data_IF_860437365486
#
_entry.id   IF_860437365486
#
_cell.length_a   1.000
_cell.length_b   1.000
_cell.length_c   1.000
_cell.angle_alpha   90.00
_cell.angle_beta   90.00
_cell.angle_gamma   90.00
#
_symmetry.space_group_name_H-M   'P 1'
#
loop_
_entity.id
_entity.type
_entity.pdbx_description
1 polymer ?
#
# COMPACT_ATOMS: atom_id res chain seq x y z
N UNK A 1 -12.23 -8.26 12.51
CA UNK A 1 -11.58 -7.77 11.72
C UNK A 1 -10.00 -7.93 12.23
N UNK A 2 -9.30 -7.84 11.39
CA UNK A 2 -7.42 -7.75 12.09
C UNK A 2 -7.52 -6.64 12.54
N UNK A 3 -7.15 -6.75 14.02
CA UNK A 3 -6.32 -5.19 14.77
C UNK A 3 -5.80 -4.57 13.96
N UNK A 4 -4.99 -4.62 12.82
CA UNK A 4 -4.34 -3.90 12.11
C UNK A 4 -4.81 -3.20 11.28
N UNK A 5 -5.55 -3.60 10.47
CA UNK A 5 -6.98 -3.16 9.77
C UNK A 5 -7.80 -1.63 10.85
N UNK A 6 -7.86 -2.28 12.29
CA UNK A 6 -8.68 -1.57 13.03
C UNK A 6 -7.62 -0.14 12.66
N UNK A 7 -6.51 -0.40 13.20
CA UNK A 7 -5.62 0.45 13.64
C UNK A 7 -5.33 1.42 12.17
N UNK A 8 -5.42 0.99 10.97
CA UNK A 8 -5.16 1.46 9.87
C UNK A 8 -6.46 2.27 9.64
N UNK A 9 -7.61 1.70 9.68
CA UNK A 9 -9.03 2.65 9.69
C UNK A 9 -9.26 4.31 10.74
N UNK A 10 -8.36 3.37 11.57
CA UNK A 10 -8.57 5.17 12.88
C UNK A 10 -7.63 5.90 12.82
N UNK A 11 -6.79 6.07 11.55
CA UNK A 11 -5.85 6.60 10.67
C UNK A 11 -6.24 7.88 10.01
N UNK A 12 -7.45 7.35 9.53
CA UNK A 12 -8.47 7.76 8.71
C UNK A 12 -7.96 8.21 6.88
N UNK A 13 -7.68 6.81 6.38
CA UNK A 13 -6.76 6.78 5.51
C UNK A 13 -7.47 7.80 4.22
N UNK A 14 -8.66 7.97 3.87
CA UNK A 14 -9.52 8.28 3.32
C UNK A 14 -9.30 10.14 2.87
N UNK A 15 -8.45 10.29 3.82
CA UNK A 15 -8.08 11.91 3.81
C UNK A 15 -6.72 11.70 2.67
N UNK A 16 -5.86 10.90 2.82
CA UNK A 16 -5.02 10.80 1.63
C UNK A 16 -5.48 9.90 0.82
N UNK A 17 -5.70 10.72 -0.82
CA UNK A 17 -6.19 10.08 -1.78
C UNK A 17 -5.32 10.70 -3.51
N UNK A 18 -4.35 11.15 -3.20
CA UNK A 18 -3.75 11.61 -4.04
C UNK A 18 -2.17 10.91 -4.77
N UNK A 19 -2.30 9.83 -5.59
CA UNK A 19 -0.54 9.29 -5.72
C UNK A 19 0.42 10.60 -5.61
N UNK A 20 1.45 10.59 -4.75
CA UNK A 20 2.64 10.99 -4.64
C UNK A 20 4.00 10.10 -5.63
N UNK A 21 3.80 8.74 -5.12
CA UNK A 21 4.52 8.04 -5.16
C UNK A 21 4.41 6.25 -5.06
N UNK A 22 4.71 5.39 -5.87
CA UNK A 22 4.83 4.24 -5.83
C UNK A 22 6.38 4.14 -5.99
N UNK A 23 6.92 2.97 -5.29
CA UNK A 23 8.10 2.36 -4.83
C UNK A 23 8.24 0.97 -5.09
N UNK A 24 8.14 0.15 -6.10
CA UNK A 24 8.47 -1.47 -6.07
C UNK A 24 10.02 -1.81 -6.00
N UNK A 25 10.59 -2.78 -5.31
CA UNK A 25 11.53 -3.17 -4.87
C UNK A 25 11.25 -4.84 -4.51
N UNK A 26 12.35 -5.53 -5.39
CA UNK A 26 12.63 -6.84 -5.16
C UNK A 26 13.37 -7.13 -4.00
N UNK A 27 13.38 -7.70 -3.09
CA UNK A 27 13.69 -8.32 -1.85
C UNK A 27 14.67 -9.17 -2.36
N UNK A 28 16.07 -9.47 -1.91
CA UNK A 28 16.48 -10.66 -2.59
C UNK A 28 17.43 -11.40 -1.36
N UNK A 29 16.66 -12.23 -0.77
CA UNK A 29 16.80 -13.18 0.36
C UNK A 29 17.50 -14.16 -0.19
N UNK A 30 18.68 -15.04 0.56
CA UNK A 30 19.65 -15.63 0.09
C UNK A 30 19.65 -17.08 0.44
N UNK A 31 18.67 -17.26 1.41
CA UNK A 31 17.92 -18.88 1.90
C UNK A 31 16.56 -19.57 1.09
N UNK A 32 15.71 -18.57 0.73
CA UNK A 32 14.46 -19.10 0.20
C UNK A 32 13.66 -18.86 -1.60
N UNK A 33 13.11 -19.87 -1.60
CA UNK A 33 12.41 -19.97 -2.95
C UNK A 33 10.95 -19.33 -3.20
N UNK A 34 10.94 -18.30 -3.86
CA UNK A 34 9.86 -17.84 -4.83
C UNK A 34 8.55 -16.88 -4.55
N UNK A 35 8.01 -17.21 -2.90
CA UNK A 35 7.12 -16.62 -2.48
C UNK A 35 6.78 -15.18 -1.86
N UNK A 36 6.47 -13.76 -2.43
CA UNK A 36 6.98 -12.80 -1.42
C UNK A 36 8.24 -11.91 -1.53
N UNK A 37 9.00 -12.11 -2.41
CA UNK A 37 10.19 -11.21 -2.85
C UNK A 37 10.02 -9.85 -3.25
N UNK A 38 9.05 -9.09 -2.94
CA UNK A 38 8.46 -7.72 -3.14
C UNK A 38 8.39 -6.86 -1.88
N UNK A 39 8.79 -6.02 -2.26
CA UNK A 39 8.08 -4.94 -0.92
C UNK A 39 7.57 -3.35 -1.98
N UNK A 40 6.28 -2.96 -1.52
CA UNK A 40 5.75 -1.55 -2.55
C UNK A 40 5.49 -0.88 -0.98
N UNK A 41 5.80 0.26 -1.11
CA UNK A 41 5.49 1.41 -0.97
C UNK A 41 4.88 2.48 -1.54
N UNK A 42 3.93 2.73 -1.26
CA UNK A 42 3.06 4.02 -1.86
C UNK A 42 2.67 5.31 -1.06
N UNK A 43 3.20 5.74 -1.43
CA UNK A 43 3.01 7.24 -0.62
C UNK A 43 1.74 8.03 -1.43
N UNK A 44 0.72 8.49 -0.50
CA UNK A 44 -0.37 9.76 -0.96
C UNK A 44 -0.22 11.12 0.03
N UNK A 45 -0.83 12.07 -0.78
CA UNK A 45 -0.62 13.49 -0.17
C UNK A 45 -2.32 13.40 0.37
N UNK A 46 -2.83 14.33 0.78
CA UNK A 46 -4.06 14.70 1.06
C UNK A 46 -4.86 16.11 -0.14
N UNK A 47 -3.96 16.77 -0.29
CA UNK A 47 -4.09 17.55 -1.34
C UNK A 47 -2.94 17.60 -2.53
N UNK A 48 -3.18 17.96 -3.81
CA UNK A 48 -2.36 18.25 -4.35
C UNK A 48 -1.22 19.49 -4.48
N UNK A 49 -0.58 19.09 -3.45
CA UNK A 49 0.04 20.97 -3.01
C UNK A 49 1.49 20.20 -2.66
N UNK A 50 2.42 20.78 -3.00
CA UNK A 50 3.83 20.32 -2.28
C UNK A 50 3.65 20.49 -0.22
N UNK A 51 3.01 21.29 0.47
CA UNK A 51 2.74 21.20 1.54
C UNK A 51 1.75 20.74 2.13
N UNK A 52 1.25 19.66 1.57
CA UNK A 52 0.20 18.66 1.49
C UNK A 52 0.71 17.92 2.58
N UNK A 53 -0.08 17.41 3.96
CA UNK A 53 -0.06 15.96 4.70
C UNK A 53 0.11 14.63 4.07
N UNK A 54 1.11 13.78 4.42
CA UNK A 54 1.64 12.80 3.39
C UNK A 54 1.27 11.49 4.05
N UNK A 55 0.85 10.83 3.97
CA UNK A 55 0.76 9.24 4.31
C UNK A 55 1.57 8.49 3.06
N UNK A 56 2.53 7.55 4.18
CA UNK A 56 2.99 6.32 3.55
C UNK A 56 2.47 4.55 4.06
N UNK A 57 2.01 3.81 2.85
CA UNK A 57 1.88 2.53 2.67
C UNK A 57 3.04 1.74 2.50
N UNK A 58 3.21 0.90 3.33
CA UNK A 58 4.77 0.01 3.04
C UNK A 58 3.79 -1.58 3.32
N UNK A 59 3.75 -2.24 2.56
CA UNK A 59 3.53 -3.62 2.27
C UNK A 59 4.68 -4.35 1.88
N UNK A 60 5.24 -5.36 2.69
CA UNK A 60 5.85 -6.59 2.92
C UNK A 60 5.78 -8.07 2.42
N UNK A 61 6.13 -8.68 1.88
CA UNK A 61 6.26 -9.75 1.13
C UNK A 61 5.20 -10.05 0.12
N UNK A 62 5.35 -9.13 -0.47
CA UNK A 62 4.26 -8.96 -1.36
C UNK A 62 4.37 -9.74 -2.74
N UNK A 63 2.99 -10.33 -3.37
CA UNK A 63 2.85 -11.24 -4.68
C UNK A 63 1.47 -11.06 -5.25
N UNK A 64 1.39 -11.56 -6.64
CA UNK A 64 0.42 -11.18 -7.42
C UNK A 64 0.31 -9.99 -8.00
N UNK A 65 1.17 -8.71 -7.97
CA UNK A 65 0.87 -7.41 -8.45
C UNK A 65 0.64 -7.22 -9.70
N UNK A 66 -0.61 -6.54 -9.29
CA UNK A 66 -1.33 -5.76 -10.64
C UNK A 66 -1.25 -4.75 -10.51
N UNK A 67 -0.35 -3.72 -11.51
CA UNK A 67 -0.88 -2.23 -11.17
C UNK A 67 -1.82 -1.70 -12.78
N UNK A 68 -2.75 -1.25 -12.83
CA UNK A 68 -3.11 -0.53 -13.63
C UNK A 68 -2.44 0.97 -13.90
N UNK A 69 -3.36 1.61 -14.79
CA UNK A 69 -3.40 2.95 -15.06
C UNK A 69 -3.30 4.04 -14.02
N UNK A 70 -1.81 4.14 -13.77
CA UNK A 70 -1.25 5.25 -12.57
C UNK A 70 -1.70 6.44 -13.05
N UNK A 71 -2.04 7.04 -14.33
CA UNK A 71 -2.50 8.75 -14.97
C UNK A 71 -3.39 9.09 -14.22
N UNK A 72 -3.16 10.98 -14.56
CA UNK A 72 -3.91 11.56 -13.91
C UNK A 72 -3.85 11.93 -12.73
N UNK A 73 -5.14 12.66 -12.33
CA UNK A 73 -5.19 13.34 -10.66
C UNK A 73 -6.30 12.85 -10.52
N UNK A 74 -6.13 10.77 -10.17
CA UNK A 74 -6.81 10.03 -9.74
C UNK A 74 -7.03 10.26 -7.94
N UNK A 75 -7.89 9.72 -7.73
CA UNK A 75 -8.17 9.45 -5.85
C UNK A 75 -7.87 7.98 -5.71
N UNK A 76 -7.19 7.39 -4.99
CA UNK A 76 -6.66 6.38 -4.48
C UNK A 76 -7.30 6.01 -3.38
N UNK A 77 -8.26 4.98 -3.31
CA UNK A 77 -8.78 4.19 -1.95
C UNK A 77 -8.21 2.52 -1.81
N UNK A 78 -7.31 2.55 -0.82
CA UNK A 78 -7.09 1.41 -0.53
C UNK A 78 -8.19 0.34 0.54
N UNK A 79 -8.55 -0.48 0.11
CA UNK A 79 -8.85 -1.44 0.67
C UNK A 79 -8.52 -2.79 1.15
N UNK A 80 -7.89 -2.82 2.26
CA UNK A 80 -7.28 -4.01 3.31
C UNK A 80 -8.04 -5.17 3.65
N UNK A 81 -8.11 -6.52 3.41
CA UNK A 81 -8.90 -7.26 4.12
C UNK A 81 -7.97 -8.37 4.30
N UNK A 82 -8.46 -9.27 5.63
CA UNK A 82 -7.75 -10.35 6.06
C UNK A 82 -8.04 -11.29 5.98
N UNK A 83 -7.43 -12.43 4.73
CA UNK A 83 -7.31 -13.52 4.05
C UNK A 83 -6.38 -14.76 4.47
N UNK A 84 -5.94 -14.63 6.02
CA UNK A 84 -5.09 -15.20 6.85
C UNK A 84 -5.60 -17.06 6.23
N UNK A 85 -7.13 -17.05 6.86
CA UNK A 85 -8.02 -18.40 6.45
C UNK A 85 -7.85 -19.06 5.61
N UNK A 86 -7.36 -18.36 4.53
CA UNK A 86 -6.97 -19.43 2.93
C UNK A 86 -5.91 -19.42 2.52
N UNK A 87 -5.01 -19.88 3.23
CA UNK A 87 -3.68 -20.68 3.56
C UNK A 87 -2.89 -20.85 2.48
N UNK A 88 -3.02 -19.11 1.98
CA UNK A 88 -2.21 -18.64 0.57
C UNK A 88 -0.69 -18.50 1.27
N UNK A 89 0.32 -19.30 1.27
CA UNK A 89 1.56 -19.54 1.51
C UNK A 89 2.36 -17.99 1.77
N UNK A 90 1.63 -17.92 3.53
CA UNK A 90 2.27 -17.18 4.20
C UNK A 90 1.85 -15.47 4.14
N UNK A 91 0.56 -15.54 2.87
CA UNK A 91 0.43 -14.00 2.44
C UNK A 91 -1.08 -14.02 3.45
N UNK A 92 -1.51 -12.73 4.08
CA UNK A 92 -2.14 -12.39 5.14
C UNK A 92 -3.42 -11.68 4.64
N UNK A 93 -2.60 -10.38 4.05
CA UNK A 93 -3.72 -9.20 3.68
C UNK A 93 -4.19 -9.28 1.98
N UNK A 94 -5.20 -8.97 1.42
CA UNK A 94 -5.52 -8.68 0.11
C UNK A 94 -5.61 -7.09 0.09
N UNK A 95 -4.66 -6.28 -0.90
CA UNK A 95 -5.09 -4.82 -0.97
C UNK A 95 -5.50 -4.88 -2.74
N UNK A 96 -6.63 -3.87 -2.42
CA UNK A 96 -7.48 -3.80 -3.36
C UNK A 96 -7.63 -2.09 -3.77
N UNK A 97 -7.01 -1.21 -4.72
CA UNK A 97 -7.53 0.52 -5.14
C UNK A 97 -9.32 -0.54 -5.31
N UNK A 98 -9.90 0.76 -4.89
CA UNK A 98 -11.37 0.61 -4.94
C UNK A 98 -11.97 1.31 -5.94
N UNK A 99 -11.48 2.29 -6.67
CA UNK A 99 -12.25 2.93 -7.73
C UNK A 99 -11.56 3.35 -9.25
N UNK A 100 -10.22 2.95 -9.48
CA UNK A 100 -9.30 2.57 -10.20
C UNK A 100 -8.61 1.79 -10.97
N UNK A 101 -9.20 0.49 -10.32
CA UNK A 101 -8.47 -0.94 -10.49
C UNK A 101 -7.03 -0.93 -10.38
N UNK A 102 -6.31 0.55 -9.66
CA UNK A 102 -4.97 0.48 -10.15
C UNK A 102 -3.75 -0.19 -8.79
N UNK A 103 -4.47 -0.36 -8.05
CA UNK A 103 -3.68 -1.99 -7.73
C UNK A 103 -4.09 -2.86 -7.32
N UNK A 104 -3.78 -3.87 -7.08
CA UNK A 104 -4.85 -5.38 -6.74
C UNK A 104 -3.14 -6.10 -6.52
N UNK A 105 -2.81 -6.47 -5.33
CA UNK A 105 -2.38 -7.62 -4.98
C UNK A 105 -2.52 -8.53 -3.76
N UNK A 106 -1.39 -9.26 -2.84
CA UNK A 106 -1.39 -9.70 -1.92
C UNK A 106 -0.13 -9.44 -1.11
N UNK A 107 -0.25 -9.46 0.20
CA UNK A 107 0.82 -9.25 1.16
C UNK A 107 1.07 -10.01 2.70
N UNK A 108 1.95 -10.28 3.18
CA UNK A 108 2.16 -10.82 4.15
C UNK A 108 1.84 -9.89 4.99
N UNK A 109 2.41 -8.32 4.97
CA UNK A 109 2.22 -7.83 6.52
C UNK A 109 2.30 -6.04 5.82
N UNK A 110 1.77 -4.76 6.03
CA UNK A 110 1.21 -3.67 5.86
C UNK A 110 2.04 -2.76 7.22
N UNK A 111 2.71 -1.91 6.84
CA UNK A 111 2.01 -0.15 7.90
C UNK A 111 2.03 0.69 7.46
N UNK A 112 1.28 1.86 8.22
CA UNK A 112 0.63 3.37 7.32
C UNK A 112 1.31 4.36 8.85
N UNK A 113 2.02 5.00 8.03
CA UNK A 113 2.80 6.24 8.46
C UNK A 113 2.09 7.38 7.85
N UNK A 114 1.83 8.35 8.91
CA UNK A 114 1.47 9.93 8.60
C UNK A 114 3.11 10.47 8.33
N UNK A 115 3.06 11.37 7.09
CA UNK A 115 5.31 11.70 6.81
C UNK A 115 4.39 13.43 7.12
N UNK A 116 5.71 14.11 7.80
CA UNK A 116 5.97 15.55 7.75
C UNK A 116 5.61 15.77 6.00
N UNK A 117 4.95 17.12 6.01
CA UNK A 117 4.88 17.71 5.11
C UNK A 117 6.24 17.79 4.17
N UNK A 118 6.48 17.56 2.74
CA UNK A 118 7.68 17.77 1.99
C UNK A 118 8.43 19.32 2.01
N UNK A 119 9.62 19.59 2.94
CA UNK A 119 10.20 20.64 2.69
C UNK A 119 11.13 20.76 1.30
N UNK A 120 10.57 22.16 0.68
CA UNK A 120 11.14 22.80 -0.50
C UNK A 120 12.34 22.68 -0.29
N UNK A 121 13.49 22.09 -1.13
CA UNK A 121 14.89 22.54 -0.74
C UNK A 121 15.64 23.00 -1.56
#
# INVERSE_FOLDING_TARGET
>A
MSKKIEEYWSLRPIRFRHLESVELRRVLNADYDYDGTYSLSITLLAELRASSERARLDFFGVADIKIGDLNGAKCFLFEITDESHRQLENLRFRVVESEDDAFKFWCRDFEFTILPPRTEG
#
